data_IF_847600518657
#
_entry.id   IF_847600518657
#
_cell.length_a   1.000
_cell.length_b   1.000
_cell.length_c   1.000
_cell.angle_alpha   90.00
_cell.angle_beta   90.00
_cell.angle_gamma   90.00
#
_symmetry.space_group_name_H-M   'P 1'
#
loop_
_entity.id
_entity.type
_entity.pdbx_description
1 polymer ?
#
# COMPACT_ATOMS: atom_id res chain seq x y z
N UNK A 1 -15.26 14.01 16.73
CA UNK A 1 -15.18 12.80 17.73
C UNK A 1 -14.54 12.33 18.86
N UNK A 2 -14.99 11.39 19.80
CA UNK A 2 -14.25 10.77 20.29
C UNK A 2 -13.50 9.95 19.06
N UNK A 3 -11.75 9.90 19.25
CA UNK A 3 -11.09 8.80 18.49
C UNK A 3 -12.06 7.55 18.81
N UNK A 4 -12.35 7.32 17.82
CA UNK A 4 -13.31 5.56 17.56
C UNK A 4 -11.87 5.00 17.62
N UNK A 5 -11.59 4.21 18.55
CA UNK A 5 -10.82 2.78 18.27
C UNK A 5 -10.51 2.42 17.29
N UNK A 6 -10.08 2.50 16.21
CA UNK A 6 -9.70 1.32 15.17
C UNK A 6 -10.05 -0.14 15.46
N UNK A 7 -10.67 -0.40 14.45
CA UNK A 7 -11.11 -2.56 14.73
C UNK A 7 -10.30 -2.66 13.30
N UNK A 8 -9.70 -3.78 14.07
CA UNK A 8 -9.51 -4.98 13.10
C UNK A 8 -10.20 -6.05 13.42
N UNK A 9 -10.24 -6.79 12.14
CA UNK A 9 -11.06 -8.32 12.30
C UNK A 9 -9.82 -9.13 11.67
N UNK A 10 -9.72 -10.23 13.02
CA UNK A 10 -9.14 -10.97 12.63
C UNK A 10 -9.44 -12.30 12.10
N UNK A 11 -9.00 -12.67 10.48
CA UNK A 11 -9.80 -13.90 9.98
C UNK A 11 -8.64 -14.91 10.00
N UNK A 12 -8.76 -15.85 10.57
CA UNK A 12 -7.95 -16.90 10.76
C UNK A 12 -8.28 -18.41 10.95
N UNK A 13 -7.63 -19.62 10.47
CA UNK A 13 -8.40 -20.96 11.11
C UNK A 13 -8.09 -20.92 12.40
N UNK A 14 -9.63 -21.78 12.98
CA UNK A 14 -10.18 -21.95 14.65
C UNK A 14 -9.22 -23.48 14.46
N UNK A 15 -7.78 -23.52 14.82
CA UNK A 15 -7.04 -24.34 15.52
C UNK A 15 -6.27 -23.77 16.50
N UNK A 16 -5.77 -24.23 17.78
CA UNK A 16 -4.93 -24.72 18.41
C UNK A 16 -3.64 -24.35 18.45
N UNK A 17 -3.48 -24.58 17.27
CA UNK A 17 -2.04 -24.23 16.73
C UNK A 17 -1.58 -22.48 16.40
N UNK A 18 -2.79 -21.94 16.31
CA UNK A 18 -2.53 -20.70 15.99
C UNK A 18 -2.85 -19.72 17.19
N UNK A 19 -3.53 -20.08 18.45
CA UNK A 19 -3.52 -19.48 19.33
C UNK A 19 -2.06 -18.74 19.76
N UNK A 20 -1.22 -19.00 19.93
CA UNK A 20 -0.14 -18.19 20.43
C UNK A 20 0.11 -17.13 19.50
N UNK A 21 -0.08 -17.62 18.13
CA UNK A 21 0.47 -16.49 16.74
C UNK A 21 -1.08 -15.20 17.12
N UNK A 22 -2.42 -15.80 17.78
CA UNK A 22 -3.44 -14.74 17.51
C UNK A 22 -3.18 -13.93 19.06
N UNK A 23 -2.93 -14.42 20.49
CA UNK A 23 -2.46 -13.60 21.33
C UNK A 23 -1.17 -12.68 21.55
N UNK A 24 -0.21 -13.54 20.78
CA UNK A 24 0.95 -12.87 21.14
C UNK A 24 1.48 -12.08 19.47
N UNK A 25 0.86 -13.07 18.43
CA UNK A 25 1.92 -12.03 17.45
C UNK A 25 0.57 -10.86 16.73
N UNK A 26 -0.89 -10.97 16.86
CA UNK A 26 -1.34 -10.01 16.56
C UNK A 26 -1.96 -9.13 17.45
N UNK A 27 -2.59 -9.50 18.88
CA UNK A 27 -3.36 -8.44 19.55
C UNK A 27 -2.59 -8.33 20.54
N UNK A 28 -1.57 -8.06 20.78
CA UNK A 28 -0.26 -7.64 21.13
C UNK A 28 -0.14 -6.43 20.44
N UNK A 29 0.54 -6.55 19.18
CA UNK A 29 1.09 -5.87 18.20
C UNK A 29 -0.06 -4.15 18.37
N UNK A 30 -1.25 -4.87 17.77
CA UNK A 30 -2.37 -4.57 17.58
C UNK A 30 -2.96 -3.27 18.85
N UNK A 31 -2.93 -3.64 20.29
CA UNK A 31 -3.06 -3.02 20.96
C UNK A 31 -2.01 -2.22 21.37
N UNK A 32 -0.55 -2.20 21.27
CA UNK A 32 0.33 -1.42 20.93
C UNK A 32 0.11 -0.04 20.56
N UNK A 33 -1.03 -0.50 19.19
CA UNK A 33 -1.10 1.11 18.63
C UNK A 33 -2.70 1.53 18.65
N UNK A 34 -3.18 1.04 20.00
CA UNK A 34 -4.77 1.28 20.01
C UNK A 34 -5.16 0.94 19.03
N UNK A 35 -5.48 -0.16 18.63
CA UNK A 35 -6.14 -0.86 17.36
C UNK A 35 -7.47 -1.79 18.54
N UNK A 36 -8.22 -2.43 18.27
CA UNK A 36 -9.13 -3.36 18.59
C UNK A 36 -8.94 -4.74 17.53
N UNK A 37 -8.29 -5.59 18.20
CA UNK A 37 -8.08 -6.66 17.28
C UNK A 37 -9.01 -7.71 17.98
N UNK A 38 -9.97 -8.26 16.85
CA UNK A 38 -10.90 -9.39 17.28
C UNK A 38 -11.20 -10.41 16.35
N UNK A 39 -11.42 -11.54 16.83
CA UNK A 39 -12.04 -12.90 16.31
C UNK A 39 -13.61 -12.76 16.39
N UNK A 40 -14.09 -13.91 15.42
CA UNK A 40 -15.62 -14.19 15.33
C UNK A 40 -15.66 -15.15 16.48
N UNK A 41 -14.99 -16.09 17.35
CA UNK A 41 -14.93 -16.63 18.41
C UNK A 41 -15.16 -15.99 19.73
N UNK A 42 -14.69 -14.24 20.19
CA UNK A 42 -14.44 -13.77 21.35
C UNK A 42 -15.69 -13.34 21.47
N UNK A 43 -16.79 -13.57 20.94
CA UNK A 43 -17.72 -12.27 20.60
C UNK A 43 -18.86 -13.12 20.51
N UNK A 44 -19.94 -12.86 21.97
CA UNK A 44 -21.38 -13.72 22.39
C UNK A 44 -22.43 -13.13 21.55
N UNK A 45 -22.94 -14.20 20.06
CA UNK A 45 -24.15 -13.56 19.60
C UNK A 45 -24.86 -14.85 19.61
N UNK A 46 -26.55 -14.15 18.77
CA UNK A 46 -27.71 -15.21 18.08
C UNK A 46 -27.92 -15.48 17.16
N UNK A 47 -27.07 -14.97 16.49
CA UNK A 47 -27.32 -14.90 14.89
C UNK A 47 -26.42 -15.71 14.75
N UNK A 48 -26.84 -16.19 12.91
CA UNK A 48 -25.98 -17.06 12.09
C UNK A 48 -24.14 -16.77 12.03
N UNK A 49 -23.29 -17.31 11.85
CA UNK A 49 -22.03 -17.62 12.24
C UNK A 49 -21.57 -16.71 10.68
N UNK A 50 -22.30 -16.92 9.72
CA UNK A 50 -21.76 -16.35 8.21
C UNK A 50 -22.08 -14.59 8.39
N UNK A 51 -23.24 -14.56 8.44
CA UNK A 51 -23.60 -13.14 8.51
C UNK A 51 -23.26 -12.36 9.51
N UNK A 52 -22.33 -12.99 10.94
CA UNK A 52 -21.81 -12.46 11.75
C UNK A 52 -20.23 -11.89 11.06
N UNK A 53 -19.65 -12.89 10.32
CA UNK A 53 -18.26 -12.56 9.67
C UNK A 53 -18.21 -11.58 8.63
N UNK A 54 -19.40 -11.72 7.99
CA UNK A 54 -20.00 -10.16 6.77
C UNK A 54 -20.32 -9.23 7.49
N UNK A 55 -20.83 -8.96 8.61
CA UNK A 55 -20.84 -7.57 9.54
C UNK A 55 -19.96 -7.30 9.89
N UNK A 56 -19.18 -8.38 10.46
CA UNK A 56 -17.70 -7.85 11.07
C UNK A 56 -16.34 -7.18 10.23
N UNK A 57 -16.72 -7.84 8.57
CA UNK A 57 -15.75 -7.47 7.90
C UNK A 57 -16.69 -5.98 7.38
N UNK A 58 -17.76 -5.66 6.98
CA UNK A 58 -18.49 -4.13 7.27
C UNK A 58 -17.95 -3.54 7.98
N UNK A 59 -17.83 -3.70 9.35
CA UNK A 59 -17.51 -2.47 10.10
C UNK A 59 -15.80 -2.79 10.39
N UNK A 60 -15.36 -3.37 10.07
CA UNK A 60 -13.35 -3.07 10.58
C UNK A 60 -13.06 -2.50 9.40
N UNK A 61 -12.04 -1.48 10.20
CA UNK A 61 -11.22 -0.38 9.17
C UNK A 61 -9.94 -1.40 8.43
N UNK A 62 -9.47 -2.41 9.62
CA UNK A 62 -8.90 -3.22 8.67
C UNK A 62 -8.79 -4.83 9.28
N UNK A 63 -8.55 -5.64 8.07
CA UNK A 63 -8.71 -6.96 7.82
C UNK A 63 -7.18 -7.70 8.18
N UNK A 64 -7.02 -8.55 9.22
CA UNK A 64 -5.58 -9.01 9.32
C UNK A 64 -6.11 -10.52 9.11
N UNK A 65 -5.68 -10.94 7.88
CA UNK A 65 -5.95 -12.62 7.92
C UNK A 65 -4.83 -13.53 7.71
N UNK A 66 -4.58 -14.69 8.53
CA UNK A 66 -4.03 -15.68 8.24
C UNK A 66 -4.13 -16.77 6.84
N UNK A 67 -3.61 -16.85 6.25
CA UNK A 67 -3.51 -17.66 4.93
C UNK A 67 -2.69 -18.76 4.98
N UNK A 68 -2.46 -18.88 6.37
CA UNK A 68 -1.20 -20.65 6.49
C UNK A 68 -2.36 -21.46 6.33
N UNK A 69 -1.42 -22.85 5.59
CA UNK A 69 -2.53 -23.97 5.48
C UNK A 69 -3.55 -23.56 4.59
N UNK A 70 -3.24 -22.73 3.52
CA UNK A 70 -4.79 -22.55 2.73
C UNK A 70 -6.01 -22.27 3.17
N UNK A 71 -6.37 -22.44 4.30
CA UNK A 71 -7.88 -22.43 4.63
C UNK A 71 -9.00 -21.36 3.40
N UNK A 72 -9.59 -22.75 3.06
CA UNK A 72 -10.92 -21.80 2.21
C UNK A 72 -11.71 -20.99 2.29
N UNK A 73 -11.86 -21.37 4.14
CA UNK A 73 -13.20 -20.01 4.08
C UNK A 73 -11.99 -18.61 4.93
N UNK A 74 -11.33 -18.79 5.04
CA UNK A 74 -10.25 -17.55 5.01
C UNK A 74 -9.98 -17.07 3.93
N UNK A 75 -10.32 -17.45 2.49
CA UNK A 75 -9.78 -17.17 1.59
C UNK A 75 -11.16 -16.64 0.65
N UNK A 76 -12.30 -17.38 1.10
CA UNK A 76 -13.87 -16.73 0.63
C UNK A 76 -13.49 -15.68 1.21
N UNK A 77 -12.95 -15.27 2.52
CA UNK A 77 -13.46 -14.04 3.64
C UNK A 77 -12.86 -12.75 3.26
N UNK A 78 -11.19 -12.68 3.26
CA UNK A 78 -10.37 -12.20 2.49
C UNK A 78 -10.99 -11.58 0.67
N UNK A 79 -11.64 -12.56 -0.25
CA UNK A 79 -12.10 -12.54 -1.19
C UNK A 79 -13.66 -11.70 -1.09
N UNK A 80 -14.10 -11.40 0.18
CA UNK A 80 -15.18 -10.97 0.24
C UNK A 80 -14.67 -9.37 1.01
N UNK A 81 -13.87 -9.68 1.59
CA UNK A 81 -13.00 -8.04 2.41
C UNK A 81 -12.33 -7.47 0.89
N UNK A 82 -11.98 -8.03 0.16
CA UNK A 82 -11.39 -6.83 -0.91
C UNK A 82 -12.74 -6.48 -1.72
N UNK A 83 -13.74 -7.36 -1.96
CA UNK A 83 -14.55 -6.79 -2.90
C UNK A 83 -15.10 -5.85 -2.18
N UNK A 84 -15.39 -4.97 -0.90
CA UNK A 84 -15.24 -4.28 0.22
C UNK A 84 -14.32 -3.23 -0.28
N UNK A 85 -13.27 -3.52 -0.35
CA UNK A 85 -12.09 -2.24 -0.49
C UNK A 85 -11.64 -2.10 0.72
N UNK A 86 -11.70 -3.20 1.72
CA UNK A 86 -10.90 -3.26 2.96
C UNK A 86 -9.44 -2.81 3.26
N UNK A 87 -9.14 -2.71 4.18
CA UNK A 87 -7.07 -2.67 4.10
C UNK A 87 -7.08 -3.93 4.53
N UNK A 88 -6.50 -5.05 3.93
CA UNK A 88 -6.23 -6.21 4.11
C UNK A 88 -4.57 -6.69 4.71
N UNK A 89 -4.08 -6.58 5.97
CA UNK A 89 -2.69 -7.41 6.08
C UNK A 89 -2.95 -8.63 5.84
N UNK A 90 -2.33 -9.19 4.65
CA UNK A 90 -1.80 -10.88 4.91
C UNK A 90 -0.65 -11.39 5.28
N UNK A 91 -0.82 -12.92 6.87
CA UNK A 91 0.05 -13.13 7.21
C UNK A 91 -0.35 -14.44 6.53
N UNK A 92 1.29 -14.99 6.69
CA UNK A 92 1.42 -16.77 6.46
C UNK A 92 2.82 -17.44 7.18
N UNK A 93 2.76 -18.43 7.50
CA UNK A 93 3.90 -19.38 7.95
C UNK A 93 4.84 -19.58 6.71
N UNK A 94 4.54 -19.68 5.28
CA UNK A 94 5.02 -20.01 4.40
C UNK A 94 4.13 -19.37 2.89
N UNK A 95 5.61 -18.59 2.30
CA UNK A 95 5.27 -17.89 1.25
C UNK A 95 4.60 -18.69 -0.15
N UNK A 96 4.24 -20.46 -0.07
CA UNK A 96 3.83 -20.97 -0.77
C UNK A 96 2.26 -20.90 -0.70
N UNK A 97 2.03 -20.80 0.57
CA UNK A 97 0.35 -20.51 0.95
C UNK A 97 -0.55 -19.21 -0.15
N UNK A 98 0.65 -18.39 -0.35
CA UNK A 98 -0.31 -17.33 -0.94
C UNK A 98 -0.56 -17.65 -2.67
N UNK A 99 -1.80 -17.50 -2.94
CA UNK A 99 -2.02 -17.61 -3.79
C UNK A 99 -1.16 -16.79 -5.04
N UNK A 100 -0.98 -16.98 -6.58
CA UNK A 100 -0.24 -15.90 -7.07
C UNK A 100 -0.49 -15.02 -7.43
N UNK A 101 -2.00 -14.82 -7.64
CA UNK A 101 -3.00 -13.07 -7.52
C UNK A 101 -2.30 -12.63 -6.38
N UNK A 102 -2.30 -13.40 -5.31
CA UNK A 102 -2.43 -12.19 -3.60
C UNK A 102 -0.65 -11.78 -3.76
N UNK A 103 0.10 -12.89 -4.16
CA UNK A 103 1.63 -12.30 -4.25
C UNK A 103 2.01 -10.96 -4.29
N UNK A 104 1.63 -10.09 -5.35
CA UNK A 104 1.42 -8.57 -5.83
C UNK A 104 0.99 -7.79 -4.37
N UNK A 105 -0.08 -8.41 -3.49
CA UNK A 105 -0.85 -8.02 -2.35
C UNK A 105 0.61 -7.96 -0.66
N UNK A 106 0.09 -6.79 -0.25
CA UNK A 106 0.99 -6.88 1.22
C UNK A 106 0.75 -8.03 2.21
N UNK A 107 1.95 -8.75 2.21
CA UNK A 107 1.64 -9.93 2.97
C UNK A 107 2.89 -9.92 4.47
N UNK A 108 2.85 -10.38 5.12
CA UNK A 108 4.08 -11.09 6.01
C UNK A 108 3.56 -12.30 6.01
N UNK A 109 5.42 -12.86 5.59
CA UNK A 109 5.72 -14.20 5.57
C UNK A 109 6.69 -14.40 7.43
N UNK A 110 5.98 -14.79 8.44
CA UNK A 110 6.58 -14.73 9.25
C UNK A 110 7.25 -16.12 9.97
N UNK A 111 7.29 -17.26 8.82
CA UNK A 111 8.25 -18.88 9.39
C UNK A 111 7.97 -19.20 10.59
N UNK A 112 6.37 -18.98 11.20
CA UNK A 112 6.53 -19.51 13.08
C UNK A 112 7.19 -18.49 14.02
N UNK A 113 7.96 -17.34 13.63
CA UNK A 113 8.51 -16.68 14.31
C UNK A 113 7.59 -15.59 15.01
N UNK A 114 6.60 -15.55 16.18
CA UNK A 114 5.91 -15.15 16.78
C UNK A 114 6.62 -13.97 17.09
N UNK A 115 7.60 -13.06 17.41
CA UNK A 115 8.08 -12.40 17.64
C UNK A 115 8.59 -11.40 16.34
N UNK A 116 8.90 -12.25 15.14
CA UNK A 116 8.73 -11.79 13.82
C UNK A 116 7.76 -11.22 13.19
N UNK A 117 6.69 -12.02 13.50
CA UNK A 117 5.15 -11.52 13.11
C UNK A 117 4.88 -10.25 13.72
N UNK A 118 5.16 -10.24 15.21
CA UNK A 118 4.95 -9.02 15.79
C UNK A 118 5.82 -7.24 15.19
N UNK A 119 6.92 -7.81 15.27
CA UNK A 119 7.71 -6.51 14.28
C UNK A 119 7.21 -6.16 13.12
N UNK A 120 7.13 -7.14 12.36
CA UNK A 120 6.16 -6.80 10.96
C UNK A 120 5.22 -6.30 11.02
N UNK A 121 4.17 -6.84 11.90
CA UNK A 121 2.81 -6.26 11.90
C UNK A 121 2.50 -4.54 12.47
N UNK A 122 3.81 -5.00 13.77
CA UNK A 122 3.61 -3.13 13.56
C UNK A 122 3.97 -2.50 13.16
N UNK A 123 4.86 -2.70 11.92
CA UNK A 123 4.90 -2.08 10.93
C UNK A 123 3.45 -1.59 9.74
N UNK A 124 3.10 -2.53 9.17
CA UNK A 124 1.49 -2.79 8.43
C UNK A 124 0.66 -1.76 8.78
N UNK A 125 0.79 -2.21 10.68
CA UNK A 125 -0.50 -1.71 10.87
C UNK A 125 -0.42 -0.06 11.08
N UNK A 126 1.12 0.44 11.85
CA UNK A 126 0.92 1.95 11.63
C UNK A 126 0.83 2.12 9.84
N UNK A 127 1.16 1.70 9.57
CA UNK A 127 0.91 2.40 7.57
C UNK A 127 -0.59 2.39 7.50
N UNK A 128 -1.28 1.06 7.86
CA UNK A 128 -2.79 1.21 7.82
C UNK A 128 -3.73 2.56 8.63
N UNK A 129 -3.07 2.49 9.80
CA UNK A 129 -3.29 3.69 10.84
C UNK A 129 -3.76 4.43 9.99
N UNK A 130 -1.99 5.22 9.36
CA UNK A 130 -1.82 5.93 8.89
C UNK A 130 -2.36 6.35 7.21
N UNK A 131 -3.02 6.05 6.62
CA UNK A 131 -3.37 5.65 5.21
C UNK A 131 -5.39 5.58 5.82
N UNK A 132 -5.72 5.20 6.94
CA UNK A 132 -7.19 5.67 7.53
C UNK A 132 -7.33 6.61 7.65
N UNK A 133 -6.12 7.67 9.04
CA UNK A 133 -6.63 8.84 9.43
C UNK A 133 -6.41 9.81 8.19
N UNK A 134 -5.12 9.81 7.07
CA UNK A 134 -5.07 10.99 5.96
C UNK A 134 -6.12 10.56 5.30
N UNK A 135 -6.77 9.47 4.92
CA UNK A 135 -8.63 9.70 4.26
C UNK A 135 -9.45 10.34 5.10
N UNK A 136 -9.18 9.95 6.36
CA UNK A 136 -10.47 10.32 7.09
C UNK A 136 -9.87 12.13 7.09
N UNK A 137 -9.09 12.77 7.62
CA UNK A 137 -8.61 13.94 7.77
C UNK A 137 -8.67 14.92 6.52
N UNK A 138 -8.46 14.28 5.27
CA UNK A 138 -8.43 15.32 3.52
C UNK A 138 -9.07 14.83 2.92
N UNK A 139 -10.21 14.03 3.55
CA UNK A 139 -11.21 13.04 2.58
C UNK A 139 -10.67 12.81 1.07
N UNK A 140 -9.43 12.40 0.86
CA UNK A 140 -9.01 12.06 -0.07
C UNK A 140 -8.25 10.43 -0.07
N UNK A 141 -8.74 9.67 -1.18
CA UNK A 141 -7.95 8.42 -1.35
C UNK A 141 -7.06 8.04 -2.63
N UNK A 142 -5.78 7.88 -2.39
CA UNK A 142 -4.66 7.62 -3.10
C UNK A 142 -4.71 5.93 -3.65
N UNK A 143 -5.20 6.17 -4.86
CA UNK A 143 -4.85 4.66 -5.81
C UNK A 143 -3.73 4.57 -6.96
N UNK A 144 -2.85 4.07 -6.89
CA UNK A 144 -1.78 3.57 -7.82
C UNK A 144 -2.61 2.99 -9.07
N UNK A 145 -3.22 3.74 -10.16
CA UNK A 145 -3.74 3.13 -11.45
C UNK A 145 -2.95 1.82 -12.26
N UNK A 146 -1.99 2.80 -12.38
CA UNK A 146 -0.68 2.55 -13.74
C UNK A 146 0.71 2.54 -12.87
N UNK A 147 1.37 1.67 -13.36
CA UNK A 147 3.17 2.07 -13.04
C UNK A 147 3.58 1.25 -14.52
N UNK A 148 3.83 1.41 -15.62
CA UNK A 148 4.25 1.02 -16.53
C UNK A 148 5.84 1.51 -17.12
N UNK A 149 6.42 0.65 -17.51
CA UNK A 149 8.11 1.24 -18.07
C UNK A 149 8.46 0.43 -19.25
N UNK A 150 9.43 0.93 -19.79
CA UNK A 150 10.37 1.03 -20.89
C UNK A 150 11.28 0.91 -20.68
N UNK A 151 12.46 0.48 -21.79
CA UNK A 151 13.69 0.25 -21.33
C UNK A 151 14.64 0.55 -22.90
N UNK A 152 15.12 1.88 -22.68
CA UNK A 152 16.21 2.67 -23.46
C UNK A 152 17.60 2.12 -23.30
N UNK A 153 17.65 1.30 -24.44
CA UNK A 153 19.02 1.10 -24.18
C UNK A 153 20.24 1.46 -25.39
N UNK A 154 21.08 1.79 -24.89
CA UNK A 154 22.90 2.01 -25.49
C UNK A 154 23.67 1.14 -25.78
N UNK A 155 24.73 1.41 -26.21
CA UNK A 155 26.08 0.63 -26.23
C UNK A 155 26.23 0.42 -24.28
N UNK A 156 26.36 1.55 -23.71
CA UNK A 156 26.94 2.40 -22.30
C UNK A 156 25.80 1.74 -21.53
N UNK A 157 24.51 2.02 -21.44
CA UNK A 157 23.53 2.11 -19.91
C UNK A 157 22.45 1.67 -20.82
N UNK A 158 21.64 1.30 -19.94
CA UNK A 158 20.09 0.98 -19.86
C UNK A 158 19.46 1.92 -18.82
N UNK A 159 18.59 2.62 -19.84
CA UNK A 159 17.87 3.92 -19.20
C UNK A 159 16.52 3.41 -19.17
N UNK A 160 15.90 4.06 -17.61
CA UNK A 160 14.51 3.17 -17.65
C UNK A 160 13.56 4.28 -17.52
N UNK A 161 12.83 4.31 -18.06
CA UNK A 161 11.08 5.43 -17.94
C UNK A 161 10.11 4.66 -17.54
N UNK A 162 9.53 5.41 -15.87
CA UNK A 162 8.34 4.46 -15.68
C UNK A 162 6.72 5.72 -15.82
N UNK A 163 6.04 5.54 -16.68
CA UNK A 163 4.79 6.17 -16.65
C UNK A 163 3.81 5.58 -15.14
N UNK A 164 3.82 6.83 -14.67
CA UNK A 164 2.58 6.42 -13.55
C UNK A 164 1.42 7.40 -13.85
N UNK A 165 -0.04 6.47 -13.32
CA UNK A 165 -1.02 7.26 -12.82
C UNK A 165 -1.77 6.86 -11.63
N UNK A 166 -1.78 8.33 -11.39
CA UNK A 166 -2.24 8.18 -9.57
C UNK A 166 -3.86 8.15 -9.25
N UNK A 167 -4.86 8.26 -8.96
CA UNK A 167 -6.14 8.55 -8.87
C UNK A 167 -6.29 9.22 -7.26
N UNK A 168 -6.68 10.34 -7.16
CA UNK A 168 -6.96 10.92 -6.04
C UNK A 168 -8.92 11.28 -6.46
N UNK A 169 -9.30 10.39 -5.27
CA UNK A 169 -10.54 10.16 -5.15
C UNK A 169 -11.18 10.61 -3.49
N UNK A 170 -12.28 10.94 -3.80
CA UNK A 170 -13.08 11.62 -2.56
C UNK A 170 -14.61 10.58 -2.83
N UNK A 171 -14.83 9.66 -1.80
CA UNK A 171 -15.83 8.89 -1.78
C UNK A 171 -16.43 9.14 -0.62
N UNK A 172 -16.20 10.65 0.22
CA UNK A 172 -16.73 10.97 1.35
C UNK A 172 -17.96 11.58 0.44
N UNK A 173 -18.75 12.43 2.00
CA UNK A 173 -20.43 13.16 1.90
C UNK A 173 -19.23 14.61 1.58
N UNK A 174 -18.39 14.50 1.73
CA UNK A 174 -17.70 16.11 2.24
C UNK A 174 -17.07 16.50 1.10
N UNK A 175 -16.71 18.11 0.58
CA UNK A 175 -15.31 17.75 -0.17
C UNK A 175 -14.14 18.04 0.60
N UNK A 176 -12.94 17.74 -0.29
CA UNK A 176 -11.95 17.34 0.73
C UNK A 176 -11.08 18.67 1.02
N UNK A 177 -9.93 18.70 2.05
CA UNK A 177 -9.08 19.60 1.82
C UNK A 177 -8.25 20.30 0.74
N UNK A 178 -7.82 21.54 0.76
CA UNK A 178 -7.43 22.34 -0.93
C UNK A 178 -5.87 21.60 -0.78
N UNK A 179 -5.58 21.24 -1.83
CA UNK A 179 -4.76 20.16 -2.57
C UNK A 179 -3.43 21.90 -2.51
N UNK A 180 -2.72 21.97 -1.89
CA UNK A 180 -1.67 22.77 -2.45
C UNK A 180 -0.46 22.77 -3.00
N UNK A 181 0.03 21.75 -2.34
CA UNK A 181 1.16 21.35 -3.49
C UNK A 181 1.59 19.56 -3.31
N UNK A 182 1.68 19.02 -4.48
CA UNK A 182 1.95 17.58 -4.19
C UNK A 182 4.02 17.64 -4.42
N UNK A 183 3.84 16.32 -3.43
CA UNK A 183 5.24 16.01 -3.66
C UNK A 183 5.34 14.11 -4.11
N UNK A 184 6.45 13.96 -4.77
CA UNK A 184 6.67 12.23 -5.02
C UNK A 184 7.62 12.42 -4.64
N UNK A 185 8.27 11.45 -3.47
CA UNK A 185 9.52 10.75 -3.11
C UNK A 185 10.06 9.59 -4.05
N UNK A 186 11.34 9.88 -3.87
CA UNK A 186 11.90 8.69 -5.24
C UNK A 186 13.53 8.26 -4.45
N UNK A 187 14.43 7.32 -4.71
CA UNK A 187 15.20 7.18 -4.34
C UNK A 187 16.40 8.07 -4.99
N UNK A 188 17.56 8.17 -4.79
CA UNK A 188 18.67 8.49 -5.60
C UNK A 188 18.67 8.26 -6.94
N UNK A 189 18.74 9.81 -8.01
CA UNK A 189 18.91 9.31 -9.43
C UNK A 189 18.14 9.17 -10.25
N UNK A 190 16.47 8.94 -9.44
CA UNK A 190 15.13 9.40 -10.38
C UNK A 190 14.83 10.98 -10.51
N UNK A 191 14.94 11.14 -12.08
CA UNK A 191 14.12 12.25 -12.14
C UNK A 191 12.62 12.29 -12.73
N UNK A 192 11.47 13.18 -12.63
CA UNK A 192 10.78 13.52 -12.73
C UNK A 192 10.09 14.24 -14.19
N UNK A 193 9.30 14.03 -14.86
CA UNK A 193 8.71 15.12 -15.43
C UNK A 193 7.03 15.12 -16.05
N UNK A 194 6.58 16.10 -15.78
CA UNK A 194 4.91 15.94 -16.17
C UNK A 194 4.53 16.93 -17.42
N UNK A 195 3.82 16.66 -17.65
CA UNK A 195 3.46 17.73 -19.26
C UNK A 195 4.49 17.88 -19.88
N UNK A 196 5.70 16.95 -20.45
CA UNK A 196 6.98 17.19 -20.85
C UNK A 196 7.58 18.02 -20.30
N UNK A 197 7.92 18.58 -19.11
CA UNK A 197 8.30 19.55 -18.15
C UNK A 197 9.16 18.90 -17.08
N UNK A 198 10.91 18.86 -16.87
CA UNK A 198 10.81 18.00 -15.94
C UNK A 198 10.89 18.68 -14.08
N UNK A 199 9.73 17.97 -13.22
CA UNK A 199 9.88 18.41 -12.47
C UNK A 199 10.89 18.95 -11.34
N UNK A 200 10.80 20.42 -10.55
CA UNK A 200 11.55 20.57 -10.11
C UNK A 200 11.78 19.86 -8.95
N UNK A 201 13.14 19.21 -8.44
CA UNK A 201 13.11 18.66 -7.20
C UNK A 201 14.10 18.92 -5.88
N UNK A 202 13.97 18.25 -4.52
CA UNK A 202 15.30 18.84 -3.84
C UNK A 202 15.52 18.01 -2.79
N UNK A 203 16.23 17.69 -1.87
CA UNK A 203 16.64 16.91 -0.82
C UNK A 203 15.35 16.47 0.11
N UNK A 204 14.98 15.27 0.25
CA UNK A 204 14.00 14.64 1.10
C UNK A 204 14.20 14.69 2.39
N UNK A 205 12.83 15.31 3.10
CA UNK A 205 12.57 15.53 4.33
C UNK A 205 12.25 13.98 4.93
N UNK A 206 12.16 13.30 4.34
CA UNK A 206 11.96 11.81 4.84
C UNK A 206 13.25 11.09 4.97
N UNK A 207 13.38 10.30 5.97
CA UNK A 207 14.76 9.44 6.23
C UNK A 207 14.54 8.48 4.83
N UNK A 208 13.90 7.71 4.38
CA UNK A 208 14.31 6.55 3.67
C UNK A 208 14.18 6.89 1.99
N UNK A 209 13.66 8.08 1.71
CA UNK A 209 13.99 9.06 0.41
C UNK A 209 15.16 10.03 0.21
N UNK A 210 15.46 10.00 -0.78
CA UNK A 210 16.77 10.91 -1.00
C UNK A 210 16.22 12.17 -2.01
N UNK A 211 15.53 12.37 -2.61
CA UNK A 211 14.98 13.20 -3.37
C UNK A 211 13.47 13.12 -3.31
N UNK A 212 12.29 14.66 -2.84
CA UNK A 212 11.13 14.71 -3.35
C UNK A 212 10.92 15.75 -4.61
N UNK A 213 10.23 15.24 -5.28
CA UNK A 213 9.70 16.43 -6.34
C UNK A 213 8.39 16.72 -6.78
N UNK A 214 8.45 17.74 -6.82
CA UNK A 214 7.03 18.87 -7.02
C UNK A 214 6.31 18.38 -7.91
N UNK A 215 5.12 18.15 -8.18
CA UNK A 215 4.46 17.71 -9.33
C UNK A 215 3.31 18.17 -9.16
N UNK A 216 2.87 19.42 -10.19
CA UNK A 216 1.31 20.52 -10.22
C UNK A 216 0.55 19.22 -9.75
N UNK A 217 -0.75 19.86 -8.98
CA UNK A 217 -1.96 18.95 -8.33
C UNK A 217 -2.89 19.26 -10.01
N UNK A 218 -3.65 18.27 -10.00
CA UNK A 218 -4.61 18.19 -11.25
C UNK A 218 -5.97 18.99 -11.03
N UNK A 219 -6.52 19.48 -9.69
CA UNK A 219 -7.14 19.94 -9.56
C UNK A 219 -6.24 20.55 -7.73
N UNK A 220 -7.23 21.50 -7.79
CA UNK A 220 -7.03 22.33 -5.98
C UNK A 220 -7.69 21.90 -4.73
N UNK A 221 -9.12 21.18 -5.03
CA UNK A 221 -9.67 20.54 -4.58
C UNK A 221 -10.76 19.44 -5.26
N UNK A 222 -11.19 18.08 -4.48
CA UNK A 222 -12.15 17.45 -4.65
C UNK A 222 -13.85 17.67 -3.99
N UNK A 223 -14.70 17.87 -4.93
CA UNK A 223 -15.90 17.38 -4.22
C UNK A 223 -16.28 16.22 -4.22
N UNK A 224 -18.00 15.99 -3.29
CA UNK A 224 -18.15 15.01 -2.72
C UNK A 224 -18.14 14.16 -4.33
N UNK A 225 -17.87 13.05 -3.98
CA UNK A 225 -17.87 11.74 -5.14
C UNK A 225 -16.85 12.09 -6.34
N UNK A 226 -16.08 13.30 -6.46
CA UNK A 226 -15.40 13.56 -7.40
C UNK A 226 -13.75 12.67 -7.62
N UNK A 227 -13.13 12.53 -8.60
CA UNK A 227 -11.82 12.29 -9.02
C UNK A 227 -11.18 12.87 -9.74
N UNK A 228 -9.55 13.05 -9.00
CA UNK A 228 -8.65 13.37 -10.38
C UNK A 228 -8.06 12.67 -10.67
N UNK A 229 -6.71 12.64 -11.96
CA UNK A 229 -5.77 11.80 -11.81
C UNK A 229 -4.45 12.77 -11.85
N UNK A 230 -3.64 12.36 -11.74
CA UNK A 230 -1.90 12.94 -11.82
C UNK A 230 -0.99 11.96 -12.54
N UNK A 231 -0.67 12.15 -13.26
CA UNK A 231 0.07 11.52 -14.65
C UNK A 231 1.37 12.56 -14.67
N UNK A 232 2.53 11.28 -14.52
CA UNK A 232 4.22 11.90 -14.33
C UNK A 232 4.89 10.80 -15.08
N UNK A 233 6.20 11.11 -15.46
CA UNK A 233 6.73 10.06 -16.47
C UNK A 233 7.95 10.43 -15.52
N UNK A 234 8.88 9.11 -14.56
CA UNK A 234 9.92 8.98 -14.09
C UNK A 234 10.89 8.40 -15.16
N UNK A 235 12.34 8.83 -15.11
CA UNK A 235 13.61 7.99 -15.71
C UNK A 235 14.79 7.77 -14.46
N UNK A 236 15.68 6.81 -14.81
CA UNK A 236 16.85 6.65 -14.01
C UNK A 236 17.53 5.72 -14.88
N UNK A 237 19.36 6.30 -15.24
CA UNK A 237 19.94 5.03 -15.39
C UNK A 237 20.03 3.71 -14.59
N UNK A 238 19.65 2.26 -15.11
CA UNK A 238 19.07 1.32 -14.13
C UNK A 238 20.74 0.32 -14.19
N UNK A 239 21.44 0.73 -15.34
CA UNK A 239 22.60 -0.04 -15.01
C UNK A 239 23.56 0.52 -16.02
N UNK A 240 24.83 0.46 -16.08
CA UNK A 240 25.89 0.85 -16.59
C UNK A 240 26.43 -0.43 -17.10
N UNK A 241 27.49 -0.33 -18.07
CA UNK A 241 27.95 -1.48 -18.79
C UNK A 241 29.43 -1.09 -19.01
N UNK A 242 30.75 -1.65 -18.96
CA UNK A 242 31.54 -1.71 -19.28
C UNK A 242 32.05 -2.01 -20.98
N UNK A 243 33.30 -1.84 -21.42
CA UNK A 243 33.62 -2.71 -22.28
C UNK A 243 33.46 -4.14 -22.42
N UNK A 244 32.46 -4.17 -23.23
CA UNK A 244 32.21 -6.34 -23.67
C UNK A 244 31.28 -6.48 -22.85
N UNK A 245 30.63 -5.50 -21.97
CA UNK A 245 29.74 -6.32 -20.99
C UNK A 245 28.50 -5.95 -21.97
N UNK A 246 26.99 -7.15 -21.83
CA UNK A 246 26.33 -6.86 -22.46
C UNK A 246 25.14 -6.31 -20.95
N UNK A 247 24.19 -5.66 -22.03
CA UNK A 247 22.95 -4.65 -21.01
C UNK A 247 22.00 -6.24 -21.18
N UNK A 248 21.46 -6.55 -20.13
CA UNK A 248 20.09 -7.34 -20.06
C UNK A 248 18.72 -6.11 -20.83
N UNK A 249 18.32 -7.27 -21.69
CA UNK A 249 17.01 -6.76 -22.21
C UNK A 249 15.52 -6.23 -21.34
N UNK A 250 15.71 -6.41 -19.65
CA UNK A 250 15.12 -6.30 -18.83
C UNK A 250 15.22 -6.02 -17.38
N UNK A 251 14.85 -4.86 -16.92
CA UNK A 251 15.14 -4.63 -15.22
C UNK A 251 13.85 -4.66 -14.50
N UNK A 252 14.21 -5.30 -13.45
CA UNK A 252 12.83 -5.02 -12.53
C UNK A 252 12.97 -4.04 -11.73
N UNK A 253 12.08 -2.71 -11.82
CA UNK A 253 11.91 -1.72 -10.46
C UNK A 253 10.63 -2.20 -9.92
N UNK A 254 11.59 -2.00 -8.33
CA UNK A 254 10.65 -2.60 -7.32
C UNK A 254 10.70 -1.67 -6.09
N UNK A 255 10.26 -1.10 -5.03
CA UNK A 255 10.20 -0.30 -4.46
C UNK A 255 8.50 0.65 -3.30
N UNK A 256 9.01 0.88 -2.71
CA UNK A 256 7.99 2.16 -2.04
C UNK A 256 8.20 3.12 -2.11
N UNK A 257 7.77 4.59 -2.55
CA UNK A 257 7.33 5.11 -3.04
C UNK A 257 6.31 6.47 -1.88
N UNK A 258 6.29 7.64 -1.89
CA UNK A 258 5.18 8.66 -1.09
C UNK A 258 4.80 9.27 -1.69
N UNK A 259 3.77 9.52 -2.00
CA UNK A 259 3.02 10.83 -2.38
C UNK A 259 2.57 11.28 -1.45
N UNK A 260 3.08 12.67 -1.26
CA UNK A 260 2.91 13.91 0.20
C UNK A 260 1.76 14.70 -0.49
N UNK A 261 0.36 14.76 -0.01
CA UNK A 261 -0.30 15.82 -0.75
C UNK A 261 -0.55 17.16 1.00
N UNK A 262 0.31 18.12 0.65
CA UNK A 262 0.50 19.35 0.81
C UNK A 262 -0.92 20.08 1.15
N UNK A 263 -1.21 20.50 2.26
CA UNK A 263 -2.34 21.26 2.69
C UNK A 263 -2.62 22.28 3.42
N UNK A 264 -3.47 22.98 3.98
CA UNK A 264 -3.80 23.78 4.93
C UNK A 264 -3.53 23.45 5.88
N UNK A 265 -4.34 21.75 6.25
CA UNK A 265 -4.65 21.27 7.70
C UNK A 265 -3.26 20.31 8.23
N UNK A 266 -2.14 20.07 6.60
CA UNK A 266 -0.93 19.37 7.33
C UNK A 266 -0.76 18.70 5.83
N UNK A 267 0.25 18.14 6.26
CA UNK A 267 1.09 17.12 5.15
C UNK A 267 0.36 15.69 4.92
N UNK A 268 0.14 14.75 4.40
CA UNK A 268 -0.98 13.87 3.71
C UNK A 268 -0.18 12.49 2.95
N UNK A 269 0.80 11.81 3.64
CA UNK A 269 1.56 10.88 3.32
C UNK A 269 0.96 9.90 3.01
N UNK A 270 0.95 9.27 1.43
CA UNK A 270 0.19 8.04 0.90
C UNK A 270 1.26 7.34 0.03
N UNK A 271 1.55 6.11 0.94
CA UNK A 271 2.55 4.74 0.27
C UNK A 271 2.02 4.15 -0.56
N UNK A 272 2.85 4.16 -1.57
CA UNK A 272 2.95 3.89 -3.11
C UNK A 272 3.62 2.70 -3.32
N UNK A 273 3.24 1.49 -3.37
CA UNK A 273 4.12 -0.03 -3.90
C UNK A 273 4.23 0.00 -4.96
N UNK A 274 5.63 0.15 -5.62
CA UNK A 274 5.97 -0.27 -6.89
C UNK A 274 6.99 -1.12 -7.28
N UNK A 275 5.77 -2.16 -8.40
CA UNK A 275 6.59 -3.53 -8.83
C UNK A 275 6.14 -3.43 -10.01
N UNK A 276 7.56 -3.14 -11.27
CA UNK A 276 7.15 -2.65 -12.40
C UNK A 276 8.48 -3.28 -13.31
N UNK A 277 8.01 -4.63 -13.95
CA UNK A 277 9.16 -5.28 -15.17
C UNK A 277 9.52 -4.40 -16.22
N UNK A 278 10.42 -3.61 -16.89
CA UNK A 278 10.72 -2.39 -17.74
C UNK A 278 11.26 -3.50 -18.47
N UNK A 279 10.75 -3.69 -19.78
CA UNK A 279 11.16 -4.05 -21.09
C UNK A 279 11.94 -3.25 -22.45
N UNK A 280 12.95 -3.43 -23.22
CA UNK A 280 13.18 -2.84 -24.20
C UNK A 280 11.92 -3.13 -25.12
N UNK A 281 11.52 -1.68 -25.59
CA UNK A 281 10.57 -1.80 -26.81
C UNK A 281 10.81 -2.33 -28.16
N UNK A 282 9.96 -3.28 -28.52
CA UNK A 282 10.62 -4.15 -29.86
C UNK A 282 9.96 -3.13 -31.08
N UNK A 283 11.37 -2.89 -31.80
CA UNK A 283 11.34 -1.88 -32.69
C UNK A 283 10.31 -2.66 -34.02
#
# INVERSE_FOLDING_TARGET
MPDEQLFAFVLMPFSDDFEDVYKFGIKEPAAQLDILAERVDEQIYTEGILERIYRQIDIADIIIADMTGQNPNVFYEVGYAHAKDKLCILLTSNSEDIPFDLKHHRHIVYNGSIKGLKEKLIDELNWAKNEIENIQESRIKVVLKKATGDLEKTKFRADGHIDFAIDLLNETDRTSTDIEVIYFYSTKGWKLTQDGKECPSTDSDLPNFSVRHFLTPPVRKLHKGAWAQIKFKSSKTLAWATKGEELKDSYKVNGRSILRLVTEQGNFDYELSIDVSIYEIPF
#
